data_IF_852654911360
#
_entry.id   IF_852654911360
#
_cell.length_a   1.000
_cell.length_b   1.000
_cell.length_c   1.000
_cell.angle_alpha   90.00
_cell.angle_beta   90.00
_cell.angle_gamma   90.00
#
_symmetry.space_group_name_H-M   'P 1'
#
loop_
_entity.id
_entity.type
_entity.pdbx_description
1 polymer ?
#
# COMPACT_ATOMS: atom_id res chain seq x y z
N UNK A 1 13.93 -9.88 -18.45
CA UNK A 1 12.68 -9.10 -19.22
C UNK A 1 11.80 -8.57 -18.43
N UNK A 2 10.53 -7.82 -19.20
CA UNK A 2 9.60 -7.14 -18.97
C UNK A 2 8.63 -8.28 -17.95
N UNK A 3 8.68 -10.06 -18.25
CA UNK A 3 7.38 -10.75 -17.62
C UNK A 3 8.16 -11.18 -15.69
N UNK A 4 9.64 -11.10 -16.03
CA UNK A 4 10.32 -11.39 -15.10
C UNK A 4 10.16 -10.43 -13.59
N UNK A 5 9.79 -8.63 -14.32
CA UNK A 5 9.60 -8.03 -13.67
C UNK A 5 8.36 -7.74 -12.80
N UNK A 6 7.31 -8.32 -13.42
CA UNK A 6 5.88 -8.59 -13.21
C UNK A 6 5.65 -9.49 -12.23
N UNK A 7 6.46 -10.56 -12.60
CA UNK A 7 6.26 -11.89 -11.62
C UNK A 7 6.97 -11.50 -10.30
N UNK A 8 8.14 -10.96 -10.26
CA UNK A 8 8.31 -10.44 -9.00
C UNK A 8 7.55 -9.52 -7.94
N UNK A 9 6.63 -7.70 -9.40
CA UNK A 9 5.79 -7.57 -8.32
C UNK A 9 4.52 -8.09 -7.69
N UNK A 10 4.08 -9.27 -8.74
CA UNK A 10 3.23 -10.50 -8.05
C UNK A 10 3.54 -10.63 -7.15
N UNK A 11 4.46 -11.11 -6.78
CA UNK A 11 5.39 -11.73 -5.77
C UNK A 11 5.62 -10.89 -4.62
N UNK A 12 6.00 -10.12 -4.42
CA UNK A 12 5.68 -8.69 -3.27
C UNK A 12 4.27 -8.54 -3.26
N UNK A 13 3.22 -7.88 -3.67
CA UNK A 13 2.01 -7.97 -3.46
C UNK A 13 1.29 -9.20 -2.79
N UNK A 14 1.50 -10.46 -3.28
CA UNK A 14 0.88 -11.23 -2.47
C UNK A 14 1.71 -11.49 -0.89
N UNK A 15 2.96 -11.97 -1.07
CA UNK A 15 3.50 -11.40 0.59
C UNK A 15 2.84 -10.31 1.58
N UNK A 16 2.84 -9.21 0.87
CA UNK A 16 2.25 -7.51 1.29
C UNK A 16 0.72 -7.89 2.00
N UNK A 17 -0.16 -8.87 0.87
CA UNK A 17 -1.37 -8.75 1.15
C UNK A 17 -1.16 -10.27 2.57
N UNK A 18 -0.84 -11.32 2.46
CA UNK A 18 -0.54 -12.47 3.18
C UNK A 18 -0.14 -11.77 4.92
N UNK A 19 0.70 -11.28 4.64
CA UNK A 19 0.85 -9.90 5.80
C UNK A 19 -0.16 -9.31 6.73
N UNK A 20 -0.77 -8.18 6.08
CA UNK A 20 -2.15 -7.54 6.14
C UNK A 20 -2.97 -8.55 6.64
N UNK A 21 -3.44 -9.75 5.84
CA UNK A 21 -4.10 -10.36 6.21
C UNK A 21 -4.19 -10.84 7.45
N UNK A 22 -3.19 -11.67 7.60
CA UNK A 22 -2.66 -11.81 9.38
C UNK A 22 -2.40 -11.05 10.04
N UNK A 23 -2.67 -9.70 10.05
CA UNK A 23 -3.08 -8.72 10.90
C UNK A 23 -4.67 -8.22 10.97
N UNK A 24 -5.59 -9.11 10.19
CA UNK A 24 -6.93 -8.07 9.56
C UNK A 24 -7.31 -7.13 9.10
N UNK A 25 -6.27 -6.87 8.58
CA UNK A 25 -6.08 -5.55 7.17
C UNK A 25 -6.89 -6.64 6.35
N UNK A 26 -8.08 -5.38 5.51
CA UNK A 26 -8.63 -5.47 4.20
C UNK A 26 -8.11 -4.77 3.06
N UNK A 27 -7.26 -5.36 2.44
CA UNK A 27 -7.19 -4.98 1.41
C UNK A 27 -7.98 -4.79 0.36
N UNK A 28 -8.31 -3.46 0.09
CA UNK A 28 -9.36 -3.08 -1.20
C UNK A 28 -9.06 -2.84 -2.42
N UNK A 29 -7.60 -2.43 -2.81
CA UNK A 29 -7.68 -2.27 -4.22
C UNK A 29 -5.86 -2.81 -4.42
N UNK A 30 -5.72 -3.38 -5.22
CA UNK A 30 -4.18 -3.88 -5.75
C UNK A 30 -3.79 -3.51 -7.00
N UNK A 31 -2.87 -2.99 -7.26
CA UNK A 31 -2.02 -1.94 -8.43
C UNK A 31 -0.72 -2.67 -8.71
N UNK A 32 -0.11 -3.69 -9.87
CA UNK A 32 0.75 -4.64 -10.06
C UNK A 32 1.00 -3.86 -11.47
N UNK A 33 1.65 -2.66 -11.63
CA UNK A 33 1.74 -1.83 -13.35
C UNK A 33 3.02 -1.99 -13.10
N UNK A 34 4.27 -2.38 -14.24
CA UNK A 34 5.55 -1.59 -14.46
C UNK A 34 6.24 -0.91 -13.26
N UNK A 35 5.40 -0.73 -12.37
CA UNK A 35 6.23 0.42 -11.18
C UNK A 35 5.98 -0.82 -10.10
N UNK A 36 6.71 -0.32 -9.13
CA UNK A 36 6.79 -0.62 -7.48
C UNK A 36 5.12 -1.18 -7.16
N UNK A 37 4.79 -1.94 -6.68
CA UNK A 37 3.24 -2.46 -6.54
C UNK A 37 2.60 -1.45 -5.57
N UNK A 38 1.45 -1.30 -5.46
CA UNK A 38 0.81 -0.43 -4.81
C UNK A 38 -0.52 -1.28 -4.22
N UNK A 39 -0.74 -1.27 -2.85
CA UNK A 39 -2.27 -1.83 -1.96
C UNK A 39 -2.75 -0.72 -1.83
N UNK A 40 -4.35 -0.80 -1.79
CA UNK A 40 -5.20 0.34 -1.16
C UNK A 40 -5.70 -0.35 0.28
N UNK A 41 -5.61 -0.08 1.53
CA UNK A 41 -6.08 -1.01 2.63
C UNK A 41 -7.28 -0.11 3.58
N UNK A 42 -8.31 -1.16 3.94
CA UNK A 42 -8.92 -0.33 5.01
C UNK A 42 -8.52 -1.41 6.45
N UNK A 43 -8.50 0.04 7.57
CA UNK A 43 -8.13 -0.54 8.89
C UNK A 43 -6.46 -0.98 8.37
N UNK A 44 -5.66 0.05 8.67
CA UNK A 44 -4.42 -0.49 8.84
C UNK A 44 -3.73 -0.64 10.26
N UNK A 45 -2.88 -1.79 10.05
CA UNK A 45 -2.18 -2.22 11.78
C UNK A 45 -1.72 -1.44 12.07
N UNK A 46 -1.17 -1.58 13.84
CA UNK A 46 -0.44 -0.07 13.96
C UNK A 46 0.64 -0.25 13.78
N UNK A 47 1.74 -1.37 13.30
CA UNK A 47 3.01 -1.15 12.68
C UNK A 47 3.40 -0.44 11.37
N UNK A 48 1.74 -0.60 10.53
CA UNK A 48 2.29 0.68 9.33
C UNK A 48 1.70 2.10 9.93
N UNK A 49 1.31 2.12 10.91
CA UNK A 49 0.40 3.80 11.47
C UNK A 49 1.65 4.36 11.90
N UNK A 50 2.85 3.75 12.69
CA UNK A 50 3.82 4.03 13.35
C UNK A 50 4.52 4.35 12.27
N UNK A 51 4.76 3.46 11.30
CA UNK A 51 5.75 4.17 10.32
C UNK A 51 5.24 4.68 8.77
N UNK A 52 4.05 5.28 8.93
CA UNK A 52 3.40 6.11 7.83
C UNK A 52 3.96 7.02 7.49
N UNK A 53 4.16 7.92 6.39
CA UNK A 53 4.26 9.10 6.39
C UNK A 53 2.85 9.88 5.67
N UNK A 54 2.27 10.86 6.60
CA UNK A 54 0.97 11.46 5.64
C UNK A 54 1.81 12.50 4.52
N UNK A 55 0.65 12.57 3.41
CA UNK A 55 0.68 13.39 2.21
C UNK A 55 -0.63 13.92 2.45
N UNK A 56 -0.55 15.17 2.57
CA UNK A 56 -2.00 16.36 2.61
C UNK A 56 -1.93 16.94 1.58
N UNK A 57 -2.85 17.06 1.25
CA UNK A 57 -3.01 18.48 0.19
C UNK A 57 -4.71 18.84 0.41
N UNK A 58 -4.27 20.56 0.51
CA UNK A 58 -5.45 21.57 1.48
C UNK A 58 -5.39 21.96 0.33
N UNK A 59 -6.53 22.56 -0.13
CA UNK A 59 -7.48 23.52 -1.06
C UNK A 59 -8.53 24.08 -0.59
N UNK A 60 -9.34 25.11 -1.02
CA UNK A 60 -10.52 25.91 -0.68
C UNK A 60 -10.95 25.57 0.68
N UNK A 61 -10.05 25.14 1.96
CA UNK A 61 -10.29 24.59 3.18
C UNK A 61 -10.70 23.73 3.00
N UNK A 62 -10.77 22.64 2.42
CA UNK A 62 -10.85 21.34 2.44
C UNK A 62 -9.14 21.05 2.38
N UNK A 63 -9.42 19.65 3.07
CA UNK A 63 -7.80 19.12 3.32
C UNK A 63 -8.31 17.85 3.04
N UNK A 64 -7.40 16.76 2.34
CA UNK A 64 -7.63 15.04 2.00
C UNK A 64 -6.20 14.66 2.37
N UNK A 65 -5.59 13.51 2.99
CA UNK A 65 -4.70 12.98 3.68
C UNK A 65 -4.89 11.92 3.05
N UNK A 66 -3.75 11.32 2.53
CA UNK A 66 -3.46 9.40 2.72
C UNK A 66 -2.10 9.37 3.24
N UNK A 67 -1.90 8.09 3.88
CA UNK A 67 -1.28 7.79 4.11
C UNK A 67 -0.31 6.78 3.32
N UNK A 68 0.80 6.80 3.71
CA UNK A 68 1.71 6.02 2.45
C UNK A 68 2.47 5.29 3.75
N UNK A 69 2.71 3.73 3.39
CA UNK A 69 4.03 2.89 4.20
C UNK A 69 4.49 2.24 3.38
N UNK A 70 5.56 1.73 3.50
CA UNK A 70 6.60 0.55 2.92
C UNK A 70 6.61 -0.90 3.59
N UNK A 71 6.05 -1.48 3.15
CA UNK A 71 6.12 -3.10 3.47
C UNK A 71 6.46 -4.52 2.03
N UNK A 72 7.06 -5.42 2.27
CA UNK A 72 7.15 -5.84 1.03
C UNK A 72 7.56 -5.25 -0.33
N UNK A 73 8.41 -4.96 -0.46
CA UNK A 73 8.80 -3.99 -1.42
C UNK A 73 7.14 -3.29 -2.02
N UNK A 74 6.32 -3.45 -1.54
CA UNK A 74 5.12 -2.10 -1.92
C UNK A 74 4.94 -1.07 -1.38
N UNK A 75 4.07 -0.12 -2.27
CA UNK A 75 3.68 0.99 -1.29
C UNK A 75 2.09 0.67 -1.11
N UNK A 76 1.97 0.70 0.30
CA UNK A 76 0.75 0.79 0.82
C UNK A 76 -0.07 1.95 1.31
N UNK A 77 -0.93 2.16 1.40
CA UNK A 77 -1.83 3.23 1.05
C UNK A 77 -3.59 2.94 1.79
N UNK A 78 -3.73 4.55 2.46
CA UNK A 78 -5.15 4.25 3.06
C UNK A 78 -5.70 6.02 3.18
N UNK A 79 -6.67 6.16 3.60
CA UNK A 79 -7.38 7.67 3.82
C UNK A 79 -7.93 7.44 4.84
#
# INVERSE_FOLDING_TARGET
>A
MIAERIAEHISMAEAAQNWLRARGSRVTDVRVFMRRPMLEIACPPVELVNSAERIAESHNGGTRSVWVASLEGCRIIWR
#
